data_IF_071621295723
#
_entry.id   IF_071621295723
#
_cell.length_a   1.000
_cell.length_b   1.000
_cell.length_c   1.000
_cell.angle_alpha   90.00
_cell.angle_beta   90.00
_cell.angle_gamma   90.00
#
_symmetry.space_group_name_H-M   'P 1'
#
loop_
_entity.id
_entity.type
_entity.pdbx_description
1 polymer ?
#
# COMPACT_ATOMS: atom_id res chain seq x y z
N UNK A 1 72.60 -33.87 4.38
CA UNK A 1 72.34 -32.19 4.26
C UNK A 1 70.77 -32.54 4.53
N UNK A 2 70.69 -31.81 5.39
CA UNK A 2 69.07 -30.93 5.95
C UNK A 2 69.02 -29.46 5.42
N UNK A 3 67.98 -29.26 4.56
CA UNK A 3 67.53 -27.95 4.39
C UNK A 3 66.90 -27.54 5.64
N UNK A 4 67.14 -26.57 5.94
CA UNK A 4 66.64 -25.71 7.25
C UNK A 4 65.42 -24.76 6.29
N UNK A 5 64.68 -25.25 6.38
CA UNK A 5 63.53 -24.14 5.92
C UNK A 5 63.27 -22.91 6.87
N UNK A 6 63.06 -21.86 6.57
CA UNK A 6 63.04 -20.44 7.17
C UNK A 6 61.61 -20.53 7.37
N UNK A 7 60.82 -20.34 9.05
CA UNK A 7 59.79 -19.95 9.08
C UNK A 7 59.72 -18.64 8.61
N UNK A 8 58.16 -18.38 7.44
CA UNK A 8 57.90 -16.93 7.01
C UNK A 8 58.14 -16.14 8.75
N UNK A 9 58.72 -14.94 8.27
CA UNK A 9 57.96 -13.66 9.49
C UNK A 9 56.43 -13.40 9.81
N UNK A 10 56.58 -13.10 11.03
CA UNK A 10 54.91 -13.27 11.36
C UNK A 10 54.45 -12.23 10.79
N UNK A 11 53.17 -12.39 10.34
CA UNK A 11 51.75 -11.75 10.04
C UNK A 11 52.04 -10.67 10.96
N UNK A 12 52.42 -9.03 10.63
CA UNK A 12 52.27 -7.98 11.12
C UNK A 12 50.56 -7.71 11.04
N UNK A 13 49.83 -7.64 12.26
CA UNK A 13 48.81 -7.67 12.05
C UNK A 13 48.03 -6.03 11.83
N UNK A 14 48.07 -5.65 10.30
CA UNK A 14 47.29 -4.86 9.66
C UNK A 14 45.69 -5.36 9.93
N UNK A 15 45.02 -4.61 10.66
CA UNK A 15 44.48 -3.23 11.16
C UNK A 15 43.72 -3.22 12.25
N UNK A 16 43.78 -1.80 12.36
CA UNK A 16 43.33 -1.98 14.41
C UNK A 16 41.88 -2.05 14.41
N UNK A 17 40.98 -2.35 13.56
CA UNK A 17 39.63 -2.28 14.09
C UNK A 17 39.04 -4.09 13.68
N UNK A 18 39.33 -4.53 14.40
CA UNK A 18 38.56 -5.62 14.61
C UNK A 18 37.05 -4.97 14.71
N UNK A 19 36.19 -5.59 13.51
CA UNK A 19 34.84 -5.04 13.81
C UNK A 19 34.13 -5.66 14.57
N UNK A 20 33.40 -5.36 15.64
CA UNK A 20 32.69 -5.95 16.35
C UNK A 20 31.18 -6.40 15.61
N UNK A 21 31.05 -7.88 15.94
CA UNK A 21 30.23 -8.89 15.23
C UNK A 21 28.63 -8.01 15.21
N UNK A 22 28.59 -7.82 16.42
CA UNK A 22 27.53 -7.12 16.18
C UNK A 22 27.01 -5.85 16.40
N UNK A 23 28.10 -5.29 15.85
CA UNK A 23 27.71 -3.09 15.08
C UNK A 23 27.18 -4.05 13.82
N UNK A 24 27.96 -4.47 13.45
CA UNK A 24 27.63 -4.96 11.66
C UNK A 24 26.73 -6.05 11.78
N UNK A 25 26.19 -6.58 12.49
CA UNK A 25 24.95 -7.61 12.61
C UNK A 25 23.79 -6.19 12.78
N UNK A 26 23.94 -4.85 13.39
CA UNK A 26 23.31 -3.62 14.31
C UNK A 26 23.64 -3.04 12.18
N UNK A 27 24.68 -2.50 12.01
CA UNK A 27 24.70 -1.84 10.80
C UNK A 27 23.45 -2.82 9.40
N UNK A 28 23.64 -3.95 9.56
CA UNK A 28 23.05 -4.55 8.86
C UNK A 28 21.40 -4.61 8.36
N UNK A 29 21.06 -4.50 10.14
CA UNK A 29 19.54 -4.48 10.32
C UNK A 29 18.88 -3.35 10.06
N UNK A 30 20.31 -2.43 9.84
CA UNK A 30 19.52 -1.11 9.89
C UNK A 30 19.63 -0.30 8.57
N UNK A 31 20.46 -1.35 7.57
CA UNK A 31 20.59 -1.04 6.36
C UNK A 31 19.41 -2.17 5.64
N UNK A 32 18.56 -3.13 6.10
CA UNK A 32 17.54 -3.99 5.79
C UNK A 32 16.39 -3.21 5.85
N UNK A 33 16.36 -2.38 6.92
CA UNK A 33 14.95 -1.57 7.30
C UNK A 33 15.03 -0.22 6.47
N UNK A 34 16.25 0.11 5.96
CA UNK A 34 16.28 1.54 5.20
C UNK A 34 16.05 1.19 3.99
N UNK A 35 16.62 0.18 3.26
CA UNK A 35 16.26 -0.20 1.99
C UNK A 35 14.53 -1.49 1.89
N UNK A 36 14.59 -1.87 2.54
CA UNK A 36 13.65 -2.95 2.39
C UNK A 36 12.33 -2.67 3.93
N UNK A 37 11.93 -1.14 3.40
CA UNK A 37 10.57 -1.21 4.68
C UNK A 37 9.62 -2.45 4.73
N UNK A 38 9.63 -2.32 5.84
CA UNK A 38 8.61 -3.81 6.60
C UNK A 38 7.25 -3.14 5.58
N UNK A 39 6.13 -3.96 5.24
CA UNK A 39 4.79 -3.72 4.60
C UNK A 39 4.12 -3.26 5.65
N UNK A 40 4.29 -2.73 7.21
CA UNK A 40 3.64 -2.38 8.36
C UNK A 40 4.23 -0.37 7.86
N UNK A 41 5.32 -0.65 7.57
CA UNK A 41 6.13 0.70 8.12
C UNK A 41 5.76 1.40 6.40
N UNK A 42 5.52 0.49 5.14
CA UNK A 42 4.75 1.41 4.28
C UNK A 42 3.17 1.57 4.51
N UNK A 43 2.39 1.01 5.31
CA UNK A 43 1.11 1.79 5.95
C UNK A 43 1.18 2.66 6.93
N UNK A 44 2.58 3.28 7.65
CA UNK A 44 2.57 4.31 7.97
C UNK A 44 2.57 5.29 7.64
N UNK A 45 3.50 5.65 6.75
CA UNK A 45 3.72 6.81 5.68
C UNK A 45 2.53 7.12 5.28
N UNK A 46 2.14 8.19 5.55
CA UNK A 46 0.83 9.14 5.44
C UNK A 46 0.20 9.28 3.66
N UNK A 47 -0.58 8.86 3.07
CA UNK A 47 -0.38 8.92 2.18
C UNK A 47 -0.74 10.41 1.77
N UNK A 48 -0.28 11.27 0.82
CA UNK A 48 -0.08 12.24 0.01
C UNK A 48 -1.18 12.02 -0.64
N UNK A 49 -2.26 13.65 -0.90
CA UNK A 49 -3.45 13.55 -1.44
C UNK A 49 -3.29 14.37 -3.02
N UNK A 50 -3.19 13.51 -4.17
CA UNK A 50 -2.91 13.93 -5.39
C UNK A 50 -3.82 15.57 -5.31
N UNK A 51 -3.51 16.41 -5.71
CA UNK A 51 -4.55 17.64 -5.94
C UNK A 51 -4.85 17.58 -7.65
N UNK A 52 -4.05 16.78 -8.39
CA UNK A 52 -4.61 16.72 -9.49
C UNK A 52 -6.11 16.50 -10.34
N UNK A 53 -7.01 16.04 -9.41
CA UNK A 53 -8.70 16.25 -9.37
C UNK A 53 -9.00 16.67 -8.08
N UNK A 54 -9.79 17.72 -8.32
CA UNK A 54 -10.65 18.43 -6.76
C UNK A 54 -11.88 18.16 -7.45
N UNK A 55 -12.93 18.20 -5.91
CA UNK A 55 -14.61 18.65 -6.33
C UNK A 55 -13.98 20.30 -6.10
N UNK A 56 -15.62 20.37 -7.46
CA UNK A 56 -15.66 22.07 -7.64
C UNK A 56 -16.36 22.94 -6.17
N UNK A 57 -16.05 23.48 -5.41
CA UNK A 57 -16.27 24.01 -4.69
C UNK A 57 -17.71 25.07 -4.54
N UNK A 58 -18.05 25.15 -5.91
CA UNK A 58 -19.55 25.60 -5.90
C UNK A 58 -20.72 24.73 -6.25
N UNK A 59 -19.60 23.26 -6.28
CA UNK A 59 -21.06 22.15 -6.00
C UNK A 59 -21.92 22.19 -5.11
N UNK A 60 -23.15 21.80 -5.25
CA UNK A 60 -24.24 21.54 -4.28
C UNK A 60 -23.99 20.28 -3.76
N UNK A 61 -24.44 20.29 -2.49
CA UNK A 61 -24.81 18.75 -1.93
C UNK A 61 -25.11 17.62 -2.74
N UNK A 62 -26.70 18.00 -3.10
CA UNK A 62 -27.09 17.31 -4.42
C UNK A 62 -26.68 16.87 -5.53
N UNK A 63 -25.78 17.85 -5.91
CA UNK A 63 -25.20 17.50 -7.74
C UNK A 63 -23.78 16.54 -7.11
N UNK A 64 -23.15 16.47 -5.84
CA UNK A 64 -21.82 15.94 -5.44
C UNK A 64 -22.42 14.16 -5.21
N UNK A 65 -24.19 14.37 -4.16
CA UNK A 65 -24.29 12.93 -4.11
C UNK A 65 -25.13 12.23 -5.34
N UNK A 66 -26.15 12.92 -6.60
CA UNK A 66 -26.13 12.58 -7.08
C UNK A 66 -24.55 11.71 -8.48
N UNK A 67 -24.05 12.43 -8.11
CA UNK A 67 -22.54 12.09 -9.06
C UNK A 67 -21.97 11.31 -8.42
N UNK A 68 -22.03 10.68 -6.91
CA UNK A 68 -21.28 9.63 -6.40
C UNK A 68 -22.42 8.83 -6.48
N UNK A 69 -23.93 8.87 -6.24
CA UNK A 69 -24.14 7.54 -6.73
C UNK A 69 -24.17 6.93 -7.78
N UNK A 70 -24.07 7.63 -9.09
CA UNK A 70 -24.36 7.60 -10.45
C UNK A 70 -22.53 6.95 -10.99
N UNK A 71 -21.34 7.54 -10.12
CA UNK A 71 -20.61 7.00 -10.58
C UNK A 71 -20.05 5.38 -9.61
N UNK A 72 -21.22 5.21 -8.40
CA UNK A 72 -21.57 4.02 -7.96
C UNK A 72 -21.66 2.62 -8.66
N UNK A 73 -23.11 3.27 -9.23
CA UNK A 73 -23.47 2.61 -10.31
C UNK A 73 -23.03 1.79 -11.42
N UNK A 74 -22.20 2.71 -11.61
CA UNK A 74 -20.93 2.69 -12.83
C UNK A 74 -20.01 1.76 -12.35
N UNK A 75 -19.24 1.68 -11.66
CA UNK A 75 -18.60 0.65 -10.81
C UNK A 75 -19.29 -0.35 -10.56
N UNK A 76 -20.39 -0.60 -10.03
CA UNK A 76 -21.19 -1.80 -9.93
C UNK A 76 -20.85 -2.84 -11.32
N UNK A 77 -21.53 -1.66 -12.17
CA UNK A 77 -21.61 -2.62 -13.66
C UNK A 77 -20.61 -3.03 -13.81
N UNK A 78 -19.01 -2.23 -14.05
CA UNK A 78 -17.77 -2.51 -14.49
C UNK A 78 -17.31 -4.06 -13.47
N UNK A 79 -17.86 -3.61 -12.53
CA UNK A 79 -16.83 -5.27 -11.16
C UNK A 79 -17.95 -6.53 -11.77
N UNK A 80 -19.45 -6.14 -11.97
CA UNK A 80 -19.99 -7.25 -12.44
C UNK A 80 -19.48 -7.87 -13.87
N UNK A 81 -19.14 -6.96 -14.69
CA UNK A 81 -18.40 -6.93 -16.23
C UNK A 81 -17.72 -8.15 -15.67
N UNK A 82 -16.34 -7.85 -14.72
CA UNK A 82 -15.56 -8.61 -14.47
C UNK A 82 -15.58 -9.82 -13.68
N UNK A 83 -16.38 -10.11 -13.43
CA UNK A 83 -16.77 -11.05 -11.94
C UNK A 83 -16.91 -12.26 -12.90
N UNK A 84 -17.84 -12.24 -13.97
CA UNK A 84 -18.24 -13.02 -15.17
C UNK A 84 -16.88 -14.17 -15.86
N UNK A 85 -15.67 -13.20 -15.83
CA UNK A 85 -14.84 -13.66 -16.72
C UNK A 85 -13.47 -13.80 -15.69
N UNK A 86 -13.49 -13.90 -14.47
CA UNK A 86 -12.76 -14.56 -13.45
C UNK A 86 -13.16 -15.93 -13.06
N UNK A 87 -12.37 -16.41 -12.20
CA UNK A 87 -12.39 -17.62 -10.94
C UNK A 87 -11.95 -17.51 -9.85
N UNK A 88 -12.09 -18.46 -9.04
CA UNK A 88 -11.53 -18.48 -7.61
C UNK A 88 -11.45 -17.26 -6.63
N UNK A 89 -10.29 -16.92 -6.30
CA UNK A 89 -10.24 -15.97 -5.36
C UNK A 89 -10.16 -14.95 -6.04
N UNK A 90 -9.86 -14.59 -6.92
CA UNK A 90 -9.89 -12.77 -7.58
C UNK A 90 -11.93 -12.87 -8.08
N UNK A 91 -12.34 -14.28 -8.23
CA UNK A 91 -13.96 -13.55 -8.45
C UNK A 91 -13.90 -13.14 -7.12
N UNK A 92 -13.52 -13.87 -6.00
CA UNK A 92 -14.13 -13.64 -4.49
C UNK A 92 -14.08 -12.18 -4.23
N UNK A 93 -12.45 -11.65 -4.76
CA UNK A 93 -11.84 -10.37 -4.38
C UNK A 93 -13.21 -9.32 -5.10
N UNK A 94 -13.43 -9.52 -6.04
CA UNK A 94 -14.29 -8.70 -6.74
C UNK A 94 -15.72 -8.93 -6.44
N UNK A 95 -16.16 -9.55 -5.88
CA UNK A 95 -18.11 -9.65 -5.38
C UNK A 95 -17.76 -8.65 -3.96
N UNK A 96 -16.59 -9.30 -3.02
CA UNK A 96 -16.44 -8.55 -2.08
C UNK A 96 -16.15 -6.65 -2.34
N UNK A 97 -15.79 -6.37 -3.18
CA UNK A 97 -15.86 -4.63 -3.80
C UNK A 97 -17.29 -4.68 -4.24
N UNK A 98 -18.46 -5.54 -5.16
CA UNK A 98 -19.18 -5.18 -5.53
C UNK A 98 -20.22 -4.87 -4.47
N UNK A 99 -20.16 -5.61 -3.33
CA UNK A 99 -20.51 -5.67 -1.70
C UNK A 99 -20.34 -4.30 -0.71
N UNK A 100 -19.29 -3.53 -1.46
CA UNK A 100 -19.16 -2.66 -0.54
C UNK A 100 -19.35 -1.26 -1.55
N UNK A 101 -19.72 -1.52 -2.74
CA UNK A 101 -20.02 -0.36 -3.84
C UNK A 101 -21.29 -0.70 -3.50
N UNK A 102 -22.44 -1.39 -3.28
CA UNK A 102 -23.66 -1.41 -3.03
C UNK A 102 -23.65 -1.07 -1.54
N UNK A 103 -23.09 -1.52 -0.49
CA UNK A 103 -23.37 -0.86 0.66
C UNK A 103 -23.45 1.01 0.82
N UNK A 104 -22.40 1.58 -0.39
CA UNK A 104 -22.36 2.59 -0.25
C UNK A 104 -23.13 3.39 -0.93
N UNK A 105 -23.42 2.86 -2.31
CA UNK A 105 -25.09 2.97 -2.96
C UNK A 105 -26.21 3.26 -2.59
N UNK A 106 -26.83 2.40 -1.30
CA UNK A 106 -27.73 2.62 -0.59
C UNK A 106 -27.58 3.50 0.50
N UNK A 107 -26.66 4.05 1.01
CA UNK A 107 -25.70 4.78 2.26
C UNK A 107 -26.13 6.32 1.61
N UNK A 108 -25.56 6.34 0.12
CA UNK A 108 -25.66 7.76 -0.32
C UNK A 108 -26.82 8.29 -0.92
N UNK A 109 -27.92 6.94 -1.88
CA UNK A 109 -29.16 7.28 -1.57
C UNK A 109 -30.21 7.85 -0.61
N UNK A 110 -30.00 7.00 0.50
CA UNK A 110 -30.62 7.43 1.74
C UNK A 110 -29.84 8.87 2.58
N UNK A 111 -29.07 9.56 1.90
CA UNK A 111 -28.58 10.47 1.95
C UNK A 111 -28.97 11.61 1.37
N UNK A 112 -29.25 11.62 -0.20
CA UNK A 112 -30.05 12.16 -0.98
C UNK A 112 -31.50 12.14 -0.26
N UNK A 113 -32.28 10.80 -0.20
CA UNK A 113 -33.64 11.50 0.73
C UNK A 113 -33.57 11.81 1.50
N UNK A 114 -32.66 12.80 1.90
CA UNK A 114 -32.63 13.27 3.29
C UNK A 114 -32.55 14.91 2.77
N UNK A 115 -31.41 14.85 1.91
CA UNK A 115 -31.55 16.30 1.35
C UNK A 115 -32.78 16.71 0.67
N UNK A 116 -33.24 16.11 -0.65
CA UNK A 116 -34.25 16.76 -0.77
C UNK A 116 -36.18 15.86 -0.11
N UNK A 117 -36.21 15.82 0.74
CA UNK A 117 -37.49 14.80 1.41
C UNK A 117 -38.85 14.98 0.63
N UNK A 118 -39.28 14.15 0.38
CA UNK A 118 -40.83 14.09 -0.33
C UNK A 118 -41.75 14.79 0.16
N UNK A 119 -42.14 15.52 -0.43
CA UNK A 119 -43.29 16.12 -0.82
C UNK A 119 -44.84 15.25 -0.18
#
# INVERSE_FOLDING_TARGET
MFKVTPNPPGTDPASPYEPDSNKLNEAAERALDYHFPSTADIKATPRTVSTLFAVDPEATRETLMVYLVETLASVDVMVHQLVDHLDGGSRNALLGISNSVMLAEITANRLLDQIDPPE
#
